data_IF_763483877092
#
_entry.id   IF_763483877092
#
_cell.length_a   1.000
_cell.length_b   1.000
_cell.length_c   1.000
_cell.angle_alpha   90.00
_cell.angle_beta   90.00
_cell.angle_gamma   90.00
#
_symmetry.space_group_name_H-M   'P 1'
#
loop_
_entity.id
_entity.type
_entity.pdbx_description
1 polymer ?
#
# COMPACT_ATOMS: atom_id res chain seq x y z
N UNK A 1 5.93 29.96 12.38
CA UNK A 1 4.55 28.41 12.27
C UNK A 1 4.86 28.42 10.73
N UNK A 2 4.36 29.43 9.72
CA UNK A 2 3.68 29.03 8.69
C UNK A 2 4.73 28.12 7.76
N UNK A 3 6.00 28.42 7.81
CA UNK A 3 7.14 27.34 7.00
C UNK A 3 6.95 26.06 7.37
N UNK A 4 6.72 25.90 8.98
CA UNK A 4 6.61 24.60 9.39
C UNK A 4 6.07 23.69 8.56
N UNK A 5 5.02 24.64 9.49
CA UNK A 5 3.04 23.94 8.98
C UNK A 5 3.77 23.81 7.41
N UNK A 6 3.50 24.31 6.29
CA UNK A 6 3.72 23.92 5.13
C UNK A 6 4.73 22.73 5.00
N UNK A 7 5.56 23.01 5.40
CA UNK A 7 6.77 21.87 5.36
C UNK A 7 6.18 20.85 5.62
N UNK A 8 5.61 20.28 6.57
CA UNK A 8 4.91 19.23 7.48
C UNK A 8 3.77 18.36 6.55
N UNK A 9 2.63 19.57 6.38
CA UNK A 9 1.97 19.46 5.19
C UNK A 9 2.20 18.60 3.91
N UNK A 10 3.45 19.31 3.18
CA UNK A 10 3.83 18.85 2.26
C UNK A 10 4.39 16.94 2.33
N UNK A 11 4.94 17.10 3.20
CA UNK A 11 5.62 16.15 3.49
C UNK A 11 4.67 14.80 3.73
N UNK A 12 3.35 15.11 4.89
CA UNK A 12 2.28 14.16 5.05
C UNK A 12 1.29 13.73 3.69
N UNK A 13 1.34 14.98 2.68
CA UNK A 13 1.12 14.76 1.62
C UNK A 13 1.98 13.63 0.69
N UNK A 14 3.17 14.10 0.57
CA UNK A 14 4.15 12.90 -0.51
C UNK A 14 4.06 11.96 0.12
N UNK A 15 3.95 11.28 1.36
CA UNK A 15 3.93 9.85 2.29
C UNK A 15 2.62 9.70 1.89
N UNK A 16 1.36 10.09 1.80
CA UNK A 16 0.52 9.79 1.41
C UNK A 16 -0.14 9.34 -0.37
N UNK A 17 0.70 10.54 -1.00
CA UNK A 17 1.10 9.81 -2.21
C UNK A 17 2.04 8.56 -2.53
N UNK A 18 2.89 8.54 -1.67
CA UNK A 18 3.56 7.50 -1.67
C UNK A 18 3.09 5.98 -1.22
N UNK A 19 2.14 5.93 -0.27
CA UNK A 19 1.15 5.05 0.27
C UNK A 19 0.80 4.61 -1.37
N UNK A 20 -0.32 5.53 -1.54
CA UNK A 20 -1.27 5.25 -2.55
C UNK A 20 -0.82 4.15 -3.60
N UNK A 21 0.87 5.30 -4.30
CA UNK A 21 1.71 4.37 -5.28
C UNK A 21 1.76 3.38 -4.99
N UNK A 22 2.17 2.83 -4.26
CA UNK A 22 2.71 1.72 -3.68
C UNK A 22 1.28 0.62 -3.31
N UNK A 23 0.52 1.21 -2.97
CA UNK A 23 -0.66 -0.04 -2.96
C UNK A 23 -1.20 -0.14 -3.93
N UNK A 24 -1.48 0.66 -4.73
CA UNK A 24 -1.67 0.37 -6.61
C UNK A 24 -0.77 0.00 -7.12
N UNK A 25 0.70 0.06 -7.04
CA UNK A 25 1.77 -1.14 -7.47
C UNK A 25 1.49 -2.83 -6.72
N UNK A 26 1.12 -2.94 -5.50
CA UNK A 26 0.74 -3.97 -4.88
C UNK A 26 -0.46 -4.40 -5.29
N UNK A 27 -1.33 -3.98 -5.48
CA UNK A 27 -2.67 -4.49 -6.53
C UNK A 27 -2.81 -4.80 -7.43
N UNK A 28 -2.00 -4.42 -8.43
CA UNK A 28 -1.65 -4.47 -10.03
C UNK A 28 -0.50 -5.84 -10.04
N UNK A 29 0.15 -5.99 -9.50
CA UNK A 29 0.77 -7.20 -9.25
C UNK A 29 0.44 -8.10 -8.70
N UNK A 30 -0.74 -8.56 -7.51
CA UNK A 30 -1.43 -9.34 -7.08
C UNK A 30 -2.14 -9.87 -8.18
N UNK A 31 -3.17 -8.81 -8.98
CA UNK A 31 -3.94 -9.14 -9.78
C UNK A 31 -3.21 -9.63 -11.40
N UNK A 32 -2.18 -8.92 -11.60
CA UNK A 32 -1.46 -9.37 -12.65
C UNK A 32 -0.83 -11.32 -12.35
N UNK A 33 -0.66 -12.10 -11.19
CA UNK A 33 -0.49 -12.50 -11.12
C UNK A 33 -1.26 -13.69 -10.57
N UNK A 34 -2.35 -13.24 -9.67
CA UNK A 34 -3.48 -13.98 -9.62
C UNK A 34 -4.21 -14.48 -11.43
N UNK A 35 -4.51 -13.48 -12.51
CA UNK A 35 -4.61 -13.86 -13.85
C UNK A 35 -4.08 -14.55 -14.19
N UNK A 36 -3.01 -14.84 -14.30
CA UNK A 36 -1.74 -15.51 -14.76
C UNK A 36 -1.97 -17.22 -14.12
N UNK A 37 -2.19 -17.19 -12.98
CA UNK A 37 -2.32 -18.30 -12.12
C UNK A 37 -3.55 -18.84 -12.55
N UNK A 38 -4.81 -18.17 -12.40
CA UNK A 38 -6.54 -18.43 -12.41
C UNK A 38 -5.98 -18.93 -14.23
N UNK A 39 -5.66 -18.67 -15.52
CA UNK A 39 -5.23 -19.16 -16.55
C UNK A 39 -4.61 -20.80 -16.54
N UNK A 40 -3.65 -20.78 -15.82
CA UNK A 40 -2.79 -22.42 -15.45
C UNK A 40 -4.14 -23.10 -15.00
N UNK A 41 -4.71 -22.65 -13.76
CA UNK A 41 -6.27 -23.23 -13.39
C UNK A 41 -6.94 -24.26 -14.87
N UNK A 42 -7.56 -23.09 -15.60
CA UNK A 42 -8.76 -23.12 -16.41
C UNK A 42 -8.39 -24.61 -17.15
N UNK A 43 -6.69 -23.67 -18.17
CA UNK A 43 -5.47 -25.15 -18.84
C UNK A 43 -6.08 -26.24 -18.06
N UNK A 44 -5.24 -26.52 -16.72
CA UNK A 44 -5.45 -27.49 -16.51
C UNK A 44 -7.11 -28.52 -16.30
N UNK A 45 -8.35 -27.84 -15.44
CA UNK A 45 -9.24 -28.08 -15.82
C UNK A 45 -10.05 -28.48 -17.12
N UNK A 46 -9.29 -27.82 -18.39
CA UNK A 46 -10.00 -28.00 -19.68
C UNK A 46 -8.92 -29.73 -20.05
N UNK A 47 -7.86 -29.76 -19.66
CA UNK A 47 -6.68 -30.82 -19.84
C UNK A 47 -8.15 -32.28 -18.82
N UNK A 48 -8.08 -32.00 -17.81
CA UNK A 48 -9.05 -33.01 -16.76
C UNK A 48 -9.96 -33.32 -18.07
N UNK A 49 -10.62 -32.48 -18.11
CA UNK A 49 -12.51 -32.98 -19.16
C UNK A 49 -11.85 -33.38 -20.60
N UNK A 50 -10.96 -32.95 -21.24
CA UNK A 50 -10.52 -33.40 -22.36
C UNK A 50 -10.19 -35.24 -22.28
N UNK A 51 -9.07 -35.37 -21.39
CA UNK A 51 -8.62 -36.64 -20.24
C UNK A 51 -9.85 -37.54 -20.26
N UNK A 52 -10.99 -37.05 -19.07
CA UNK A 52 -11.71 -37.68 -19.09
C UNK A 52 -12.89 -38.54 -20.05
N UNK A 53 -13.06 -37.20 -21.07
CA UNK A 53 -13.74 -37.54 -22.46
C UNK A 53 -13.23 -38.95 -23.43
N UNK A 54 -11.45 -39.03 -23.50
CA UNK A 54 -10.73 -39.54 -24.14
C UNK A 54 -10.92 -40.99 -23.38
N UNK A 55 -10.50 -41.03 -22.10
CA UNK A 55 -11.18 -42.35 -21.64
C UNK A 55 -12.11 -43.34 -21.73
N UNK A 56 -13.16 -42.02 -21.93
CA UNK A 56 -15.09 -42.81 -21.77
C UNK A 56 -14.88 -43.79 -23.51
N UNK A 57 -14.23 -42.44 -24.33
CA UNK A 57 -14.58 -43.22 -25.74
C UNK A 57 -13.45 -44.98 -26.27
N UNK A 58 -12.32 -44.27 -25.30
CA UNK A 58 -11.29 -45.43 -25.69
C UNK A 58 -11.90 -46.97 -24.65
N UNK A 59 -12.94 -47.01 -23.48
CA UNK A 59 -13.69 -47.10 -22.77
C UNK A 59 -14.96 -48.25 -23.78
N UNK A 60 -15.25 -47.26 -24.84
CA UNK A 60 -16.80 -48.11 -25.40
C UNK A 60 -16.09 -48.33 -26.75
N UNK A 61 -14.59 -48.31 -27.12
CA UNK A 61 -14.10 -49.14 -28.43
C UNK A 61 -13.72 -48.12 -28.96
N UNK A 62 -14.52 -46.58 -29.49
CA UNK A 62 -13.91 -45.84 -30.63
C UNK A 62 -12.55 -45.20 -30.14
N UNK A 63 -11.48 -46.21 -30.78
CA UNK A 63 -10.37 -45.66 -30.84
C UNK A 63 -9.37 -44.70 -31.08
N UNK A 64 -10.24 -44.75 -32.64
CA UNK A 64 -9.90 -43.27 -33.68
C UNK A 64 -10.06 -42.04 -33.05
N UNK A 65 -11.55 -41.74 -32.31
CA UNK A 65 -11.84 -40.65 -31.51
C UNK A 65 -11.45 -40.37 -30.41
N UNK A 66 -10.74 -41.10 -29.85
CA UNK A 66 -9.68 -41.52 -28.55
C UNK A 66 -8.32 -40.51 -28.78
N UNK A 67 -8.01 -40.91 -30.00
CA UNK A 67 -6.65 -40.74 -30.36
C UNK A 67 -6.80 -39.45 -30.39
N UNK A 68 -7.76 -39.09 -31.62
CA UNK A 68 -8.02 -37.77 -31.88
C UNK A 68 -8.09 -36.17 -30.37
N UNK A 69 -8.73 -37.28 -29.95
CA UNK A 69 -8.83 -36.14 -28.28
C UNK A 69 -7.64 -35.97 -27.71
N UNK A 70 -6.73 -37.49 -27.79
CA UNK A 70 -5.71 -37.01 -27.01
C UNK A 70 -4.78 -36.44 -27.55
N UNK A 71 -4.78 -35.98 -28.94
CA UNK A 71 -4.08 -34.86 -30.01
C UNK A 71 -4.04 -33.54 -29.53
N UNK A 72 -5.39 -33.52 -29.12
CA UNK A 72 -5.73 -31.98 -28.46
C UNK A 72 -5.63 -31.74 -27.37
N UNK A 73 -5.69 -32.66 -25.93
CA UNK A 73 -4.93 -32.99 -24.95
C UNK A 73 -3.29 -32.52 -25.10
N UNK A 74 -2.43 -33.00 -25.50
CA UNK A 74 -1.51 -32.48 -26.01
C UNK A 74 -0.83 -31.12 -26.58
N UNK A 75 -1.97 -30.51 -27.73
CA UNK A 75 -2.04 -28.92 -27.39
C UNK A 75 -2.22 -28.06 -26.42
N UNK A 76 -3.13 -28.79 -25.56
CA UNK A 76 -3.62 -27.96 -24.50
C UNK A 76 -3.03 -28.05 -23.46
N UNK A 77 -1.79 -29.25 -23.35
CA UNK A 77 -0.50 -29.41 -22.46
C UNK A 77 0.55 -28.53 -22.76
N UNK A 78 0.85 -28.32 -24.58
CA UNK A 78 1.43 -27.46 -24.84
C UNK A 78 1.35 -26.15 -24.17
N UNK A 79 -0.12 -25.34 -24.60
CA UNK A 79 -0.47 -24.13 -24.37
C UNK A 79 -0.28 -23.41 -22.93
N UNK A 80 -0.34 -25.14 -21.79
CA UNK A 80 -0.49 -25.05 -20.15
C UNK A 80 1.22 -24.58 -19.67
N UNK A 81 1.83 -25.35 -20.46
CA UNK A 81 3.32 -25.31 -20.37
C UNK A 81 3.95 -23.78 -20.57
N UNK A 82 3.51 -22.86 -21.46
CA UNK A 82 4.02 -22.02 -22.04
C UNK A 82 2.89 -20.83 -21.10
N UNK A 83 1.80 -21.43 -20.63
CA UNK A 83 1.30 -19.98 -19.44
C UNK A 83 1.95 -20.54 -18.04
N UNK A 84 2.63 -22.08 -17.78
CA UNK A 84 3.36 -21.83 -16.78
C UNK A 84 4.40 -21.23 -16.66
N UNK A 85 5.50 -21.21 -17.57
CA UNK A 85 6.44 -20.63 -17.88
C UNK A 85 6.07 -18.99 -17.43
N UNK A 86 5.34 -18.27 -18.32
CA UNK A 86 4.38 -17.21 -18.09
C UNK A 86 4.41 -16.59 -16.81
N UNK A 87 3.73 -17.21 -15.85
CA UNK A 87 3.23 -17.53 -14.85
C UNK A 87 4.50 -17.40 -13.80
N UNK A 88 5.53 -18.16 -14.04
CA UNK A 88 6.95 -17.89 -13.48
C UNK A 88 7.43 -16.79 -13.47
N UNK A 89 7.35 -16.70 -14.61
CA UNK A 89 8.13 -14.95 -15.63
C UNK A 89 7.72 -14.05 -14.43
N UNK A 90 6.54 -13.98 -14.95
CA UNK A 90 5.60 -12.85 -13.68
C UNK A 90 5.90 -12.65 -12.77
N UNK A 91 6.61 -13.77 -12.12
CA UNK A 91 6.69 -13.92 -10.84
C UNK A 91 8.38 -13.26 -10.07
N UNK A 92 9.28 -12.09 -10.88
CA UNK A 92 10.40 -11.90 -10.75
C UNK A 92 10.63 -11.58 -8.91
N UNK A 93 11.58 -11.32 -8.72
CA UNK A 93 11.84 -11.42 -7.06
C UNK A 93 11.74 -9.77 -6.99
N UNK A 94 12.23 -9.05 -7.76
CA UNK A 94 12.00 -7.30 -7.89
C UNK A 94 10.85 -7.19 -7.41
N UNK A 95 9.57 -7.64 -8.32
CA UNK A 95 7.72 -7.22 -8.11
C UNK A 95 7.84 -7.79 -6.78
N UNK A 96 7.78 -9.11 -6.35
CA UNK A 96 7.89 -9.82 -4.90
C UNK A 96 8.75 -8.74 -4.03
N UNK A 97 9.28 -8.35 -4.03
CA UNK A 97 10.03 -7.48 -3.01
C UNK A 97 9.56 -5.89 -2.97
N UNK A 98 8.77 -5.24 -3.88
CA UNK A 98 7.43 -4.28 -3.93
C UNK A 98 6.72 -4.86 -2.81
N UNK A 99 6.21 -5.98 -3.16
CA UNK A 99 4.79 -6.12 -2.04
C UNK A 99 4.98 -6.17 -0.66
N UNK A 100 6.51 -6.46 -0.56
CA UNK A 100 6.90 -6.61 1.02
C UNK A 100 7.27 -4.75 1.51
N UNK A 101 7.04 -4.01 0.84
CA UNK A 101 7.52 -2.58 1.06
C UNK A 101 5.97 -1.76 2.02
N UNK A 102 6.43 -0.97 2.86
CA UNK A 102 5.51 -0.18 3.78
C UNK A 102 6.47 1.13 3.57
N UNK A 103 5.68 2.42 4.12
CA UNK A 103 5.95 3.69 3.76
C UNK A 103 6.08 4.36 5.25
N UNK A 104 7.31 4.71 6.01
CA UNK A 104 7.23 4.98 7.00
C UNK A 104 6.38 6.68 7.09
N UNK A 105 5.72 6.73 8.06
CA UNK A 105 4.88 7.88 8.21
C UNK A 105 5.32 9.01 8.97
N UNK A 106 6.65 9.23 9.20
CA UNK A 106 7.53 10.33 9.68
C UNK A 106 8.27 10.77 8.85
N UNK A 107 9.20 9.78 7.83
CA UNK A 107 10.13 10.62 7.15
C UNK A 107 9.82 9.95 5.49
N UNK A 108 8.65 8.82 5.31
CA UNK A 108 8.29 8.56 3.97
C UNK A 108 9.11 7.97 3.42
N UNK A 109 10.12 7.42 3.59
CA UNK A 109 11.04 5.89 3.19
C UNK A 109 10.39 5.14 2.79
N UNK A 110 10.59 4.31 1.94
CA UNK A 110 10.27 2.66 2.29
C UNK A 110 11.03 1.46 3.22
N UNK A 111 10.27 0.49 3.95
CA UNK A 111 10.73 -0.20 4.48
C UNK A 111 10.23 -1.12 4.37
N UNK A 112 11.21 -2.49 4.48
CA UNK A 112 10.57 -4.08 4.51
C UNK A 112 9.42 -4.20 5.32
N UNK A 113 9.02 -4.75 5.22
CA UNK A 113 8.05 -5.54 5.94
C UNK A 113 8.49 -6.59 6.67
N UNK A 114 9.85 -7.59 6.56
CA UNK A 114 10.53 -8.58 7.12
C UNK A 114 12.11 -7.74 7.39
N UNK A 115 12.32 -7.02 7.52
CA UNK A 115 13.65 -6.02 7.75
C UNK A 115 13.50 -7.05 8.87
N UNK A 116 14.95 -7.08 9.23
CA UNK A 116 15.56 -7.37 11.03
C UNK A 116 15.47 -6.19 11.71
N UNK A 117 15.69 -6.22 12.86
CA UNK A 117 15.19 -5.19 14.23
C UNK A 117 16.82 -4.23 13.96
N UNK A 118 17.69 -4.69 13.55
CA UNK A 118 19.15 -4.18 13.45
C UNK A 118 18.75 -3.39 12.54
N UNK A 119 18.21 -3.36 11.22
CA UNK A 119 17.96 -2.21 10.08
C UNK A 119 16.73 -1.23 9.92
N UNK A 120 15.72 -1.97 10.93
CA UNK A 120 14.86 -1.15 11.40
C UNK A 120 15.40 0.13 12.34
N UNK A 121 16.25 -0.19 13.12
CA UNK A 121 17.37 0.15 14.32
C UNK A 121 17.55 1.15 13.34
N UNK A 122 18.56 1.55 12.53
CA UNK A 122 19.49 2.28 11.47
C UNK A 122 18.18 3.23 10.92
N UNK A 123 16.97 2.69 10.76
CA UNK A 123 15.83 3.38 9.90
C UNK A 123 15.82 4.35 10.70
N UNK A 124 14.82 4.18 12.38
CA UNK A 124 14.71 4.84 13.22
C UNK A 124 15.52 5.86 13.94
N UNK A 125 16.65 5.15 14.50
CA UNK A 125 17.96 6.06 14.92
C UNK A 125 18.24 6.60 13.43
N UNK A 126 18.12 7.02 12.28
CA UNK A 126 18.99 7.52 11.46
C UNK A 126 18.29 9.02 11.63
N UNK A 127 19.37 9.97 10.91
CA UNK A 127 19.14 11.53 11.41
C UNK A 127 17.96 12.27 10.46
N UNK A 128 17.56 11.39 9.38
CA UNK A 128 16.67 11.87 8.48
C UNK A 128 15.21 11.77 9.36
N UNK A 129 15.28 10.87 9.95
CA UNK A 129 13.93 10.15 10.80
C UNK A 129 13.44 11.23 12.00
N UNK A 130 15.10 10.93 12.88
CA UNK A 130 14.77 12.02 13.60
C UNK A 130 14.74 13.36 13.81
N UNK A 131 15.35 13.81 12.72
CA UNK A 131 14.98 15.45 11.78
C UNK A 131 13.52 15.60 11.83
N UNK A 132 12.49 14.70 11.14
CA UNK A 132 11.25 14.65 11.17
C UNK A 132 10.96 14.92 12.79
N UNK A 133 10.59 14.08 13.33
CA UNK A 133 10.14 13.92 14.69
C UNK A 133 10.12 15.23 15.50
N UNK A 134 12.16 15.15 15.44
CA UNK A 134 12.47 17.03 15.86
C UNK A 134 11.16 18.46 15.15
N UNK A 135 11.46 18.08 13.82
CA UNK A 135 10.57 19.54 13.01
C UNK A 135 9.15 19.13 13.34
N UNK A 136 8.41 17.99 13.72
CA UNK A 136 6.52 17.82 14.10
C UNK A 136 6.91 18.46 15.67
N UNK A 137 7.84 17.98 16.94
CA UNK A 137 7.54 18.33 18.27
C UNK A 137 8.09 20.18 18.18
N UNK A 138 8.46 20.43 17.41
CA UNK A 138 9.03 21.98 17.45
C UNK A 138 7.72 22.56 17.15
N UNK A 139 6.66 22.10 15.81
CA UNK A 139 5.83 22.74 15.34
C UNK A 139 5.08 22.71 16.54
N UNK A 140 4.59 21.61 17.22
CA UNK A 140 3.84 21.30 18.74
C UNK A 140 4.25 22.52 19.56
N UNK A 141 4.98 22.38 19.90
CA UNK A 141 5.86 23.58 21.18
C UNK A 141 5.20 25.19 20.81
N UNK A 142 5.28 25.20 19.67
CA UNK A 142 5.24 26.80 19.08
C UNK A 142 3.46 26.81 18.53
N UNK A 143 2.83 25.95 18.20
CA UNK A 143 1.42 25.73 18.57
C UNK A 143 1.00 25.92 20.06
N UNK A 144 1.87 25.53 20.58
CA UNK A 144 0.64 25.63 22.14
C UNK A 144 1.44 26.96 22.56
N UNK A 145 2.52 27.56 22.31
CA UNK A 145 3.38 28.85 22.74
C UNK A 145 2.16 29.95 21.61
N UNK A 146 2.06 29.90 20.84
CA UNK A 146 0.76 30.87 20.08
C UNK A 146 -0.51 30.75 20.95
N UNK A 147 -0.94 28.95 21.28
CA UNK A 147 -2.59 28.78 21.53
C UNK A 147 -2.65 29.49 23.01
N UNK A 148 -1.54 29.83 23.95
CA UNK A 148 -1.72 30.20 25.45
C UNK A 148 -1.13 31.85 25.04
N UNK A 149 -0.82 32.43 24.33
CA UNK A 149 -0.51 34.06 23.95
C UNK A 149 -1.82 34.40 23.11
N UNK A 150 -2.57 33.88 22.64
CA UNK A 150 -3.85 34.32 21.88
C UNK A 150 -4.93 34.19 23.00
N UNK A 151 -5.26 33.05 23.74
CA UNK A 151 -6.30 32.70 25.15
C UNK A 151 -5.64 33.96 25.80
N UNK A 152 -4.21 34.16 26.34
CA UNK A 152 -4.34 35.28 27.36
C UNK A 152 -4.55 36.69 26.98
N UNK A 153 -3.95 36.89 25.25
CA UNK A 153 -4.84 38.17 25.10
C UNK A 153 -6.44 38.39 24.89
N UNK A 154 -6.42 36.98 24.36
CA UNK A 154 -8.40 37.00 24.27
C UNK A 154 -9.26 37.07 26.01
N UNK A 155 -8.35 36.67 27.28
CA UNK A 155 -9.09 36.99 28.48
C UNK A 155 -8.82 38.17 29.03
N UNK A 156 -7.82 39.03 28.40
CA UNK A 156 -7.24 40.44 29.00
C UNK A 156 -8.22 41.52 28.12
N UNK A 157 -8.57 41.37 27.04
CA UNK A 157 -10.07 41.20 25.54
C UNK A 157 -11.08 41.49 26.87
N UNK A 158 -11.64 40.93 27.56
CA UNK A 158 -12.91 39.83 28.28
C UNK A 158 -13.00 40.81 29.11
N UNK A 159 -12.03 40.84 30.22
CA UNK A 159 -11.63 41.50 31.41
C UNK A 159 -12.25 43.11 31.14
N UNK A 160 -11.18 43.44 30.33
CA UNK A 160 -11.26 44.98 29.70
C UNK A 160 -12.96 45.49 29.40
N UNK A 161 -13.26 44.63 28.79
CA UNK A 161 -15.02 44.42 28.47
C UNK A 161 -15.79 44.64 29.64
N UNK A 162 -15.69 43.13 30.66
CA UNK A 162 -16.29 43.37 31.52
C UNK A 162 -16.52 44.40 32.22
N UNK A 163 -14.79 45.21 32.78
CA UNK A 163 -14.38 46.53 33.44
C UNK A 163 -15.62 47.71 32.82
N UNK A 164 -15.42 47.75 31.64
CA UNK A 164 -16.29 48.83 30.75
C UNK A 164 -17.90 48.53 31.11
N UNK A 165 -18.27 47.50 31.47
CA UNK A 165 -19.47 47.12 31.18
C UNK A 165 -20.07 47.58 32.89
N UNK A 166 -19.49 46.95 33.68
CA UNK A 166 -19.45 47.26 35.25
C UNK A 166 -19.51 48.79 35.62
N UNK A 167 -18.33 49.68 34.75
CA UNK A 167 -18.57 51.11 34.92
C UNK A 167 -20.03 51.52 33.98
N UNK A 168 -20.63 51.31 32.93
CA UNK A 168 -21.54 51.78 32.71
C UNK A 168 -22.64 51.58 33.46
N UNK A 169 -22.80 50.65 34.60
CA UNK A 169 -23.67 50.06 35.64
C UNK A 169 -23.45 50.80 36.45
N UNK A 170 -22.56 51.14 37.22
CA UNK A 170 -22.46 52.05 38.35
C UNK A 170 -22.95 53.32 37.91
N UNK A 171 -22.68 54.08 36.63
CA UNK A 171 -22.82 55.33 36.30
C UNK A 171 -23.98 56.11 35.79
N UNK A 172 -24.99 54.59 36.00
CA UNK A 172 -26.43 54.93 35.83
C UNK A 172 -27.08 54.68 37.36
#
# INVERSE_FOLDING_TARGET
MDHLESFIAECDRRTELAKKRLAETQEEISAEVSAKAEKVHELNEEIGKLLAKAEQLGAEGNVDESQKILMEVEKVRAKKKEAEEEYRNSMPASSFQQQKLRVCEVCSAYLGLHDNDRRLADHFGGKLHLGFIQIREKLDQLRKTVAEKQEKRNQDRLRRREEREREERLGR
#
